data_IF_081205953998
#
_entry.id   IF_081205953998
#
_cell.length_a   1.000
_cell.length_b   1.000
_cell.length_c   1.000
_cell.angle_alpha   90.00
_cell.angle_beta   90.00
_cell.angle_gamma   90.00
#
_symmetry.space_group_name_H-M   'P 1'
#
loop_
_entity.id
_entity.type
_entity.pdbx_description
1 polymer ?
#
# COMPACT_ATOMS: atom_id res chain seq x y z
N UNK A 1 6.71 0.59 -18.89
CA UNK A 1 8.22 0.61 -18.18
C UNK A 1 7.20 0.38 -16.89
N UNK A 2 8.33 -0.74 -16.01
CA UNK A 2 7.68 -0.48 -14.91
C UNK A 2 8.33 -0.84 -13.14
N UNK A 3 7.96 -1.03 -12.17
CA UNK A 3 9.19 -0.99 -10.91
C UNK A 3 9.20 -2.97 -10.40
N UNK A 4 10.27 -3.07 -10.22
CA UNK A 4 10.55 -4.44 -9.34
C UNK A 4 11.45 -4.32 -8.20
N UNK A 5 11.07 -5.51 -7.43
CA UNK A 5 11.39 -5.37 -5.74
C UNK A 5 12.51 -6.12 -5.71
N UNK A 6 13.56 -6.03 -4.70
CA UNK A 6 14.55 -6.64 -4.77
C UNK A 6 14.04 -7.62 -3.58
N UNK A 7 14.43 -9.13 -3.64
CA UNK A 7 13.29 -9.53 -2.70
C UNK A 7 14.40 -10.15 -1.84
N UNK A 8 15.75 -9.83 -2.10
CA UNK A 8 16.60 -9.95 -0.88
C UNK A 8 16.48 -8.67 -0.12
N UNK A 9 16.50 -8.05 -0.20
CA UNK A 9 15.87 -6.63 0.84
C UNK A 9 14.26 -6.61 1.86
N UNK A 10 13.38 -7.18 0.59
CA UNK A 10 12.16 -6.67 1.06
C UNK A 10 11.66 -7.31 2.52
N UNK A 11 11.26 -6.67 3.40
CA UNK A 11 10.60 -6.90 4.84
C UNK A 11 9.40 -7.51 5.20
N UNK A 12 8.48 -7.45 4.00
CA UNK A 12 7.18 -7.79 3.63
C UNK A 12 6.08 -7.22 4.63
N UNK A 13 6.40 -6.01 4.58
CA UNK A 13 5.69 -5.12 5.07
C UNK A 13 3.93 -4.70 4.64
N UNK A 14 4.46 -4.81 3.65
CA UNK A 14 3.16 -4.84 2.43
C UNK A 14 2.65 -2.85 2.40
N UNK A 15 3.52 -2.09 2.29
CA UNK A 15 3.29 -1.14 2.51
C UNK A 15 2.85 -0.47 0.81
N UNK A 16 3.84 -0.80 0.13
CA UNK A 16 3.95 -0.71 -1.69
C UNK A 16 2.45 -1.26 -1.96
N UNK A 17 2.02 -2.79 -1.51
CA UNK A 17 0.52 -2.95 -1.85
C UNK A 17 -0.71 -2.25 -1.26
N UNK A 18 -0.61 -1.38 -0.52
CA UNK A 18 -1.58 -0.24 0.27
C UNK A 18 -1.91 1.11 -0.63
N UNK A 19 -0.71 1.22 -1.78
CA UNK A 19 -0.85 2.38 -1.98
C UNK A 19 -0.52 2.00 -4.01
N UNK A 20 -0.69 1.26 -4.46
CA UNK A 20 -0.59 0.75 -5.53
C UNK A 20 -1.95 0.65 -6.28
N UNK A 21 -2.57 1.81 -7.00
CA UNK A 21 -3.82 2.41 -7.56
C UNK A 21 -4.43 0.92 -8.83
N UNK A 22 -3.44 0.18 -9.36
CA UNK A 22 -3.61 -0.86 -9.96
C UNK A 22 -3.45 -2.40 -9.50
N UNK A 23 -3.94 -2.14 -7.73
CA UNK A 23 -3.56 -3.14 -6.97
C UNK A 23 -2.70 -4.67 -7.60
N UNK A 24 -1.65 -4.16 -8.43
CA UNK A 24 -0.96 -5.17 -9.26
C UNK A 24 0.42 -5.75 -8.28
N UNK A 25 0.17 -5.52 -6.95
CA UNK A 25 1.39 -5.89 -5.83
C UNK A 25 1.12 -7.30 -5.05
N UNK A 26 1.61 -8.48 -5.79
CA UNK A 26 0.87 -9.70 -4.95
C UNK A 26 1.84 -9.96 -4.16
N UNK A 27 1.37 -11.12 -3.03
CA UNK A 27 2.17 -11.46 -1.91
C UNK A 27 2.10 -13.39 -2.03
N UNK A 28 0.99 -13.94 -2.03
CA UNK A 28 0.53 -15.34 -2.09
C UNK A 28 1.08 -15.83 -3.51
N UNK A 29 1.20 -15.03 -4.90
CA UNK A 29 1.50 -15.73 -5.92
C UNK A 29 3.12 -16.10 -6.18
N UNK A 30 4.05 -16.82 -5.67
CA UNK A 30 5.07 -16.64 -5.67
C UNK A 30 5.76 -17.77 -4.29
N UNK A 31 6.55 -18.80 -5.17
CA UNK A 31 6.85 -19.89 -4.02
C UNK A 31 7.88 -19.51 -3.10
N UNK A 32 8.25 -18.11 -2.98
CA UNK A 32 9.01 -17.24 -1.88
C UNK A 32 8.34 -16.59 -1.05
N UNK A 33 6.80 -16.31 -1.15
CA UNK A 33 5.90 -15.77 -0.90
C UNK A 33 6.65 -13.90 -0.39
N UNK A 34 7.24 -13.75 -1.85
CA UNK A 34 7.69 -12.34 -1.54
C UNK A 34 6.82 -11.62 -2.52
N UNK A 35 6.62 -9.98 -1.82
CA UNK A 35 6.35 -8.83 -2.89
C UNK A 35 6.76 -8.93 -4.41
N UNK A 36 5.77 -9.38 -5.18
CA UNK A 36 5.74 -9.17 -6.71
C UNK A 36 5.44 -8.17 -7.28
N UNK A 37 5.58 -7.36 -8.61
CA UNK A 37 5.28 -6.20 -8.57
C UNK A 37 4.62 -6.94 -10.47
N UNK A 38 3.59 -7.04 -10.97
CA UNK A 38 3.81 -7.56 -12.16
C UNK A 38 3.56 -6.33 -13.04
N UNK A 39 4.28 -6.81 -14.45
CA UNK A 39 4.76 -5.25 -15.15
C UNK A 39 3.36 -5.34 -16.25
N UNK A 40 2.68 -6.01 -16.63
CA UNK A 40 1.60 -6.01 -17.23
C UNK A 40 0.46 -5.24 -17.08
N UNK A 41 0.33 -4.96 -15.52
CA UNK A 41 -0.49 -4.23 -14.86
C UNK A 41 -0.08 -2.28 -13.81
N UNK A 42 1.15 -2.61 -14.40
CA UNK A 42 2.29 -1.59 -13.78
C UNK A 42 1.78 -0.26 -14.45
N UNK A 43 1.90 0.42 -13.96
CA UNK A 43 1.15 1.78 -14.84
C UNK A 43 2.58 3.01 -14.72
N UNK A 44 3.62 2.90 -13.98
CA UNK A 44 5.25 3.47 -14.07
C UNK A 44 4.12 4.40 -12.88
N UNK A 45 3.56 4.94 -11.69
CA UNK A 45 3.00 6.01 -11.03
C UNK A 45 4.24 6.61 -9.92
N UNK A 46 5.00 5.66 -9.54
CA UNK A 46 6.03 5.49 -8.36
C UNK A 46 5.23 5.51 -7.35
N UNK A 47 4.51 5.23 -6.97
CA UNK A 47 3.58 5.37 -6.12
C UNK A 47 4.33 4.41 -4.57
N UNK A 48 4.62 3.41 -4.82
CA UNK A 48 5.04 2.31 -4.23
C UNK A 48 6.75 2.58 -3.54
N UNK A 49 7.55 3.49 -4.29
CA UNK A 49 8.91 3.32 -3.93
C UNK A 49 8.61 4.41 -2.93
N UNK A 50 7.91 5.82 -2.43
CA UNK A 50 8.32 6.62 -1.26
C UNK A 50 8.27 5.88 -0.21
N UNK A 51 6.96 4.74 -0.28
CA UNK A 51 6.66 4.31 1.25
C UNK A 51 7.34 3.02 1.46
N UNK A 52 8.17 2.47 0.82
CA UNK A 52 9.00 1.39 0.98
C UNK A 52 9.75 1.74 2.21
N UNK A 53 9.80 1.26 3.13
CA UNK A 53 10.69 1.64 4.72
C UNK A 53 12.28 1.04 4.49
N UNK A 54 12.39 0.34 3.53
CA UNK A 54 13.88 -0.30 3.04
C UNK A 54 14.35 -0.06 1.59
N UNK A 55 13.93 0.52 1.11
CA UNK A 55 14.34 1.12 -0.11
C UNK A 55 14.50 -0.10 -1.26
N UNK A 56 13.92 -1.12 -0.77
CA UNK A 56 14.11 -2.26 -2.37
C UNK A 56 13.09 -2.02 -3.35
N UNK A 57 12.76 -0.97 -4.15
CA UNK A 57 12.39 -0.96 -5.42
C UNK A 57 13.02 0.38 -5.92
N UNK A 58 13.12 -0.59 -7.27
CA UNK A 58 13.58 0.63 -8.54
C UNK A 58 13.24 0.25 -9.59
N UNK A 59 13.52 1.08 -10.59
CA UNK A 59 12.89 1.18 -11.87
C UNK A 59 13.49 0.16 -13.12
N UNK A 60 12.13 -0.21 -13.81
CA UNK A 60 12.84 -1.16 -15.07
C UNK A 60 12.26 -1.15 -16.37
N UNK A 61 13.26 0.03 -17.60
CA UNK A 61 12.70 0.13 -18.39
C UNK A 61 12.84 -1.00 -19.49
N UNK A 62 12.97 -2.14 -19.10
CA UNK A 62 12.62 -3.52 -20.11
C UNK A 62 11.39 -4.14 -20.31
N UNK A 63 10.80 -3.93 -19.65
CA UNK A 63 8.72 -3.79 -19.39
C UNK A 63 7.87 -3.28 -20.04
N UNK A 64 7.28 -2.80 -20.94
CA UNK A 64 6.87 -1.73 -21.69
C UNK A 64 5.07 -2.44 -21.75
N UNK A 65 4.32 -2.27 -20.65
CA UNK A 65 3.06 -1.88 -20.78
C UNK A 65 1.96 -1.09 -21.69
N UNK A 66 1.49 -1.49 -22.58
CA UNK A 66 0.94 -0.75 -23.82
C UNK A 66 -0.75 -1.14 -24.24
N UNK A 67 -1.24 -0.41 -25.53
CA UNK A 67 -2.32 -1.30 -25.58
C UNK A 67 -3.84 -1.04 -24.47
N UNK A 68 -4.46 -2.52 -24.65
CA UNK A 68 -5.91 -2.01 -24.17
C UNK A 68 -5.06 -2.68 -22.86
N UNK A 69 -4.33 -3.70 -22.26
CA UNK A 69 -3.75 -3.46 -20.88
C UNK A 69 -4.01 -2.14 -20.45
N UNK A 70 -2.91 -1.26 -20.95
CA UNK A 70 -2.71 0.06 -20.60
C UNK A 70 -3.80 0.54 -20.18
N UNK A 71 -5.06 0.47 -21.05
CA UNK A 71 -6.15 1.35 -20.80
C UNK A 71 -6.52 0.76 -19.75
N UNK A 72 -6.96 -0.69 -19.47
CA UNK A 72 -7.75 -0.94 -18.19
C UNK A 72 -7.15 -1.07 -17.00
N UNK A 73 -5.76 -1.04 -17.09
CA UNK A 73 -4.81 -0.47 -15.91
C UNK A 73 -5.08 1.30 -15.11
N UNK A 74 -5.07 1.71 -16.53
CA UNK A 74 -5.06 3.15 -16.24
C UNK A 74 -6.84 3.32 -15.83
N UNK A 75 -7.58 2.54 -16.14
CA UNK A 75 -9.45 2.57 -15.87
C UNK A 75 -8.89 1.89 -13.89
N UNK A 76 -8.55 1.16 -13.45
CA UNK A 76 -8.75 0.65 -12.01
C UNK A 76 -7.99 1.59 -11.64
N UNK A 77 -6.35 2.07 -11.67
CA UNK A 77 -6.29 3.38 -11.17
C UNK A 77 -6.94 5.00 -10.74
N UNK A 78 -7.66 4.94 -12.11
CA UNK A 78 -8.87 6.52 -11.74
C UNK A 78 -9.70 5.92 -11.29
N UNK A 79 -10.42 5.10 -10.68
CA UNK A 79 -11.35 4.60 -9.93
C UNK A 79 -10.58 4.16 -8.36
N UNK A 80 -9.43 3.67 -8.30
CA UNK A 80 -9.07 3.89 -7.25
C UNK A 80 -9.39 5.32 -6.48
N UNK A 81 -8.78 6.03 -7.37
CA UNK A 81 -8.29 7.70 -7.12
C UNK A 81 -9.58 7.95 -6.54
N UNK A 82 -10.63 8.41 -7.36
CA UNK A 82 -12.22 8.32 -6.90
C UNK A 82 -12.76 7.77 -5.60
N UNK A 83 -12.48 6.66 -5.17
CA UNK A 83 -12.57 6.27 -3.57
C UNK A 83 -11.68 6.49 -2.51
N UNK A 84 -10.75 6.73 -2.83
CA UNK A 84 -9.70 7.26 -2.01
C UNK A 84 -10.33 9.15 -1.69
N UNK A 85 -10.26 9.38 -2.50
CA UNK A 85 -10.55 10.79 -2.56
C UNK A 85 -11.84 11.06 -1.92
N UNK A 86 -12.78 10.32 -1.98
CA UNK A 86 -14.34 10.13 -1.66
C UNK A 86 -14.30 9.70 0.40
N UNK A 87 -13.22 8.87 0.43
CA UNK A 87 -13.12 8.19 2.08
C UNK A 87 -12.51 9.42 2.99
N UNK A 88 -11.44 10.20 1.78
CA UNK A 88 -10.73 11.44 2.87
C UNK A 88 -11.71 12.34 2.94
N UNK A 89 -12.71 12.89 1.77
CA UNK A 89 -13.89 14.12 1.91
C UNK A 89 -14.13 13.13 3.34
N UNK A 90 -14.83 12.11 3.58
CA UNK A 90 -16.19 11.49 4.02
C UNK A 90 -15.13 11.95 5.57
N UNK A 91 -14.16 11.36 5.73
CA UNK A 91 -13.28 11.75 7.03
C UNK A 91 -13.12 13.14 7.25
N UNK A 92 -12.90 13.65 6.98
CA UNK A 92 -12.90 15.41 6.70
C UNK A 92 -14.24 15.65 7.16
N UNK A 93 -15.29 15.49 6.49
CA UNK A 93 -16.51 15.89 6.49
C UNK A 93 -17.17 15.18 7.98
N UNK A 94 -16.74 14.15 8.59
CA UNK A 94 -17.10 13.49 9.58
C UNK A 94 -17.25 14.19 11.21
N UNK A 95 -18.05 14.52 11.50
CA UNK A 95 -18.39 15.17 12.80
C UNK A 95 -16.81 14.31 13.59
N UNK A 96 -15.88 15.22 14.03
CA UNK A 96 -14.98 14.48 15.24
C UNK A 96 -15.71 13.92 16.50
N UNK A 97 -15.69 13.21 16.18
CA UNK A 97 -16.51 12.23 17.80
C UNK A 97 -15.22 12.49 18.37
N UNK A 98 -15.28 13.00 19.27
CA UNK A 98 -13.96 12.98 20.09
C UNK A 98 -13.69 11.35 20.62
N UNK A 99 -12.38 11.33 20.69
CA UNK A 99 -11.33 10.16 21.30
C UNK A 99 -12.40 9.63 22.39
N UNK A 100 -12.98 8.27 22.46
CA UNK A 100 -13.37 7.20 23.51
C UNK A 100 -12.52 6.36 23.04
N UNK A 101 -11.60 5.70 23.88
CA UNK A 101 -10.74 4.98 23.91
C UNK A 101 -11.34 4.30 24.44
N UNK A 102 -12.20 3.17 24.10
CA UNK A 102 -13.57 2.11 24.26
C UNK A 102 -12.29 1.19 25.12
N UNK A 103 -12.43 1.02 27.01
CA UNK A 103 -11.45 -0.37 27.28
C UNK A 103 -9.96 -0.01 27.28
N UNK A 104 -9.54 0.83 27.86
CA UNK A 104 -8.27 0.20 29.36
C UNK A 104 -8.66 -0.55 29.87
N UNK A 105 -8.54 -1.74 30.09
CA UNK A 105 -8.83 -2.96 31.27
C UNK A 105 -8.15 -1.81 32.98
N UNK A 106 -9.22 -2.08 34.11
CA UNK A 106 -8.91 -1.94 35.03
C UNK A 106 -7.25 -1.56 35.49
N UNK A 107 -6.70 -2.96 35.37
CA UNK A 107 -5.91 -4.05 35.94
C UNK A 107 -4.24 -3.48 35.48
N UNK A 108 -4.59 -2.58 34.39
CA UNK A 108 -3.07 -1.72 33.89
C UNK A 108 -2.96 -0.33 35.00
N UNK A 109 -3.95 -0.45 36.25
CA UNK A 109 -2.84 1.05 37.30
C UNK A 109 -2.56 0.34 38.55
N UNK A 110 -1.88 -0.77 38.33
CA UNK A 110 -0.65 -1.27 38.71
C UNK A 110 0.65 -0.88 38.88
N UNK A 111 1.01 0.15 39.40
CA UNK A 111 2.38 1.22 38.93
C UNK A 111 2.41 2.22 40.02
N UNK A 112 1.52 2.16 41.16
CA UNK A 112 2.58 3.35 41.28
C UNK A 112 3.13 3.24 43.37
N UNK A 113 4.25 2.57 43.85
CA UNK A 113 5.13 2.71 44.80
C UNK A 113 4.65 2.86 46.30
N UNK A 114 5.07 1.96 46.84
CA UNK A 114 5.14 2.01 48.10
C UNK A 114 5.15 0.22 48.97
N UNK A 115 6.13 0.40 49.60
CA UNK A 115 7.25 0.50 50.61
C UNK A 115 8.05 0.39 50.29
#
# INVERSE_FOLDING_TARGET
MTYVIDKALCINCGYCRRVCPTETIHYFDTDDFMHTIYAEECIDCNACVPVCPVDCISYDDTNVLAGEALEQALAKAREWARKRNQDELLRELAPRAKFRPSVMPEKARRGSRKD
#
